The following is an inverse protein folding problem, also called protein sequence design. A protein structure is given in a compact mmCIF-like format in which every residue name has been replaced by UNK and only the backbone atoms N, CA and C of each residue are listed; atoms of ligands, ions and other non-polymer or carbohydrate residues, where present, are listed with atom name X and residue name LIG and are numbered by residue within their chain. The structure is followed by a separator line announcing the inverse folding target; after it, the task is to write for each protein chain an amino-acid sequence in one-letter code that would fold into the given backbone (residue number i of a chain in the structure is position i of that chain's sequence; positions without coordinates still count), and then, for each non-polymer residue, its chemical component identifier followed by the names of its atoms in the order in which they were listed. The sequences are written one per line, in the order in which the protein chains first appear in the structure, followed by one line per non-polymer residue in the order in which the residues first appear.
data_IF_336329925844
#
_entry.id   IF_336329925844
#
_cell.length_a   1.000
_cell.length_b   1.000
_cell.length_c   1.000
_cell.angle_alpha   90.00
_cell.angle_beta   90.00
_cell.angle_gamma   90.00
#
_symmetry.space_group_name_H-M   'P 1'
#
loop_
_entity.id
_entity.type
_entity.pdbx_description
1 polymer ?
#
# COMPACT_ATOMS: atom_id res chain seq x y z
N UNK A 1 5.66 -1.54 1.05
CA UNK A 1 4.33 -2.51 0.82
C UNK A 1 4.19 -2.90 -0.17
N UNK A 2 4.19 -3.93 -0.81
CA UNK A 2 3.76 -4.50 -2.09
C UNK A 2 2.34 -5.68 -1.85
N UNK A 3 1.37 -5.08 -1.75
CA UNK A 3 0.22 -5.28 -1.64
C UNK A 3 -0.09 -6.80 -3.02
N UNK A 4 -0.13 -7.65 -2.29
CA UNK A 4 -0.24 -8.67 -3.43
C UNK A 4 -1.74 -9.46 -4.14
N UNK A 5 -2.81 -8.18 -3.90
CA UNK A 5 -3.58 -7.63 -4.28
C UNK A 5 -3.89 -7.54 -5.54
N UNK A 6 -2.72 -6.57 -5.72
CA UNK A 6 -2.02 -5.76 -7.05
C UNK A 6 -1.34 -6.42 -7.95
N UNK A 7 -1.64 -7.73 -8.17
CA UNK A 7 -1.33 -8.67 -9.39
C UNK A 7 -2.33 -8.69 -10.23
N UNK A 8 -2.04 -8.74 -11.60
CA UNK A 8 -2.49 -8.40 -12.92
C UNK A 8 -3.19 -7.04 -13.71
N UNK A 9 -4.25 -7.09 -14.08
CA UNK A 9 -4.68 -5.78 -14.65
C UNK A 9 -4.93 -5.05 -14.06
N UNK A 10 -5.53 -5.05 -12.15
CA UNK A 10 -5.35 -3.83 -11.54
C UNK A 10 -4.21 -3.06 -11.74
N UNK A 11 -3.05 -3.31 -11.89
CA UNK A 11 -1.76 -2.31 -11.69
C UNK A 11 -1.66 -2.22 -13.35
N UNK A 12 -2.04 -2.22 -14.33
CA UNK A 12 -1.78 -2.47 -15.84
C UNK A 12 -2.72 -0.37 -15.84
N UNK A 13 -1.66 0.21 -16.05
CA UNK A 13 -2.09 1.78 -16.52
C UNK A 13 -3.10 1.73 -17.98
N UNK A 14 -3.48 0.39 -18.23
CA UNK A 14 -3.66 0.56 -19.98
C UNK A 14 -5.25 0.13 -19.77
N UNK A 15 -5.47 -0.29 -18.42
CA UNK A 15 -6.83 -1.01 -18.00
C UNK A 15 -7.69 -0.19 -17.08
N UNK A 16 -7.54 1.13 -16.85
CA UNK A 16 -8.16 2.28 -16.31
C UNK A 16 -9.57 1.90 -16.25
N UNK A 17 -10.50 0.75 -16.28
CA UNK A 17 -11.49 1.16 -15.98
C UNK A 17 -12.37 1.48 -15.01
N UNK A 18 -13.56 1.81 -14.27
CA UNK A 18 -14.12 2.49 -12.95
C UNK A 18 -13.73 1.21 -12.23
N UNK A 19 -14.11 0.16 -12.42
CA UNK A 19 -13.74 -1.25 -11.89
C UNK A 19 -12.84 -0.95 -11.32
N UNK A 20 -11.33 -1.08 -11.32
CA UNK A 20 -10.56 -0.70 -11.76
C UNK A 20 -9.91 0.34 -10.91
N UNK A 21 -10.26 1.45 -10.58
CA UNK A 21 -9.77 2.50 -10.10
C UNK A 21 -10.58 2.12 -8.48
N UNK A 22 -11.99 2.29 -8.79
CA UNK A 22 -12.44 1.64 -7.32
C UNK A 22 -12.08 0.73 -6.82
N UNK A 23 -11.58 -0.45 -6.92
CA UNK A 23 -10.56 -1.43 -6.61
C UNK A 23 -9.45 -1.14 -6.08
N UNK A 24 -8.61 0.19 -6.86
CA UNK A 24 -7.64 0.74 -6.53
C UNK A 24 -7.52 1.33 -4.87
N UNK A 25 -8.83 2.12 -4.99
CA UNK A 25 -9.25 2.98 -4.01
C UNK A 25 -9.35 2.74 -2.54
N UNK A 26 -10.13 1.20 -2.60
CA UNK A 26 -10.03 0.42 -1.54
C UNK A 26 -9.02 -0.21 -1.02
N UNK A 27 -7.96 -0.74 -2.02
CA UNK A 27 -6.62 -0.97 -1.55
C UNK A 27 -6.02 -0.03 -0.88
N UNK A 28 -6.26 1.13 -1.24
CA UNK A 28 -5.54 2.47 -0.82
C UNK A 28 -6.32 2.54 0.48
N UNK A 29 -7.08 2.37 0.81
CA UNK A 29 -8.10 2.79 1.61
C UNK A 29 -7.36 1.89 2.99
N UNK A 30 -7.22 0.51 2.58
CA UNK A 30 -6.55 -0.47 3.20
C UNK A 30 -5.58 -0.07 3.90
N UNK A 31 -4.69 -0.29 2.70
CA UNK A 31 -3.26 0.48 2.66
C UNK A 31 -2.88 1.51 3.71
N UNK A 32 -3.77 2.56 3.86
CA UNK A 32 -3.44 3.84 5.06
C UNK A 32 -3.61 3.06 6.20
N UNK A 33 -4.67 2.43 6.62
CA UNK A 33 -4.76 1.89 8.10
C UNK A 33 -4.01 0.94 8.39
N UNK A 34 -2.91 -0.14 7.50
CA UNK A 34 -1.62 -0.93 8.00
C UNK A 34 -0.59 0.26 8.95
N UNK A 35 0.35 -0.76 9.60
CA UNK A 35 1.07 0.00 10.32
C UNK A 35 2.15 0.25 9.58
N UNK A 36 2.84 1.82 9.91
CA UNK A 36 3.76 2.11 8.43
C UNK A 36 4.91 0.90 8.89
N UNK A 37 5.63 0.81 7.22
CA UNK A 37 6.39 -0.13 7.45
C UNK A 37 7.69 0.63 7.24
N UNK A 38 9.09 -0.01 7.52
CA UNK A 38 10.38 0.57 7.76
C UNK A 38 11.15 -0.84 6.42
N UNK A 39 11.87 0.38 5.71
CA UNK A 39 13.04 -0.86 4.97
C UNK A 39 14.09 -1.22 5.82
N UNK A 40 14.16 -2.80 6.15
CA UNK A 40 15.40 -2.97 6.85
C UNK A 40 16.29 -3.15 5.97
N UNK A 41 17.65 -1.91 6.09
CA UNK A 41 18.80 -1.78 4.98
C UNK A 41 19.81 -2.97 4.88
N UNK A 42 19.54 -3.55 5.56
CA UNK A 42 20.61 -4.84 5.92
C UNK A 42 19.97 -6.48 4.98
N UNK A 43 18.87 -6.03 5.01
CA UNK A 43 17.84 -7.09 4.42
C UNK A 43 17.22 -6.88 3.05
N UNK A 44 17.10 -5.56 2.93
CA UNK A 44 16.20 -4.68 2.22
C UNK A 44 14.69 -5.30 2.09
N UNK A 45 14.28 -5.64 2.89
CA UNK A 45 12.65 -5.97 3.47
C UNK A 45 12.01 -5.01 4.07
N UNK A 46 10.70 -4.88 3.79
CA UNK A 46 10.07 -4.04 4.25
C UNK A 46 9.26 -4.81 5.97
N UNK A 47 9.56 -3.93 7.11
CA UNK A 47 9.08 -4.51 8.25
C UNK A 47 8.15 -3.47 8.77
N UNK A 48 7.20 -4.08 9.97
CA UNK A 48 6.02 -2.84 10.07
C UNK A 48 6.61 -2.25 11.67
N UNK A 49 6.81 -1.31 11.60
CA UNK A 49 7.48 -0.14 12.72
C UNK A 49 5.95 -0.55 13.93
N UNK A 50 6.57 -1.11 14.93
CA UNK A 50 5.13 -1.43 16.05
C UNK A 50 5.08 -0.13 17.30
N UNK A 51 5.77 0.90 16.39
CA UNK A 51 5.43 2.05 17.45
C UNK A 51 5.45 3.18 16.06
N UNK A 52 4.97 3.11 14.89
CA UNK A 52 4.93 4.04 13.79
C UNK A 52 3.96 4.82 13.57
N UNK A 53 3.02 4.30 14.03
CA UNK A 53 1.33 4.38 13.78
C UNK A 53 0.90 3.87 12.49
N UNK A 54 0.04 4.44 12.37
CA UNK A 54 -0.28 3.73 10.84
C UNK A 54 -0.09 4.78 9.48
N UNK A 55 -0.08 4.08 7.98
CA UNK A 55 0.32 4.99 7.12
C UNK A 55 -0.53 6.39 7.05
N UNK A 56 -1.51 6.06 7.34
CA UNK A 56 -2.58 7.61 7.44
C UNK A 56 -1.74 8.44 7.97
N UNK A 57 -1.32 8.45 9.76
CA UNK A 57 -0.96 9.69 10.26
C UNK A 57 0.79 9.78 9.73
N UNK A 58 1.00 8.99 9.19
CA UNK A 58 2.50 9.10 8.45
C UNK A 58 2.69 10.04 7.33
N UNK A 59 1.39 10.61 6.45
CA UNK A 59 1.66 10.90 5.41
C UNK A 59 0.35 12.05 5.66
N UNK A 60 0.21 12.24 7.17
CA UNK A 60 -0.77 13.79 7.23
C UNK A 60 0.29 15.19 7.39
N UNK A 61 1.78 15.01 7.14
CA UNK A 61 2.77 15.49 7.20
C UNK A 61 3.19 16.35 5.83
#
# INVERSE_FOLDING_TARGET
MQDDTLMGTVSSVDVATKENLDKLSQIGEKLLKKPVSRVNLETGQFEPMENGGTNEEALKK
#
